data_IF_481862416196
#
_entry.id   IF_481862416196
#
_cell.length_a   1.000
_cell.length_b   1.000
_cell.length_c   1.000
_cell.angle_alpha   90.00
_cell.angle_beta   90.00
_cell.angle_gamma   90.00
#
_symmetry.space_group_name_H-M   'P 1'
#
loop_
_entity.id
_entity.type
_entity.pdbx_description
1 polymer ?
#
# COMPACT_ATOMS: atom_id res chain seq x y z
N UNK A 1 -13.07 -61.74 1.97
CA UNK A 1 -13.31 -60.49 1.34
C UNK A 1 -12.54 -59.46 1.41
N UNK A 2 -11.38 -59.35 0.73
CA UNK A 2 -9.80 -58.50 0.49
C UNK A 2 -8.85 -59.01 -0.49
N UNK A 3 -9.78 -59.16 -1.57
CA UNK A 3 -9.40 -59.07 -3.00
C UNK A 3 -10.09 -58.58 -4.39
N UNK A 4 -10.47 -57.68 -4.42
CA UNK A 4 -11.72 -56.75 -5.84
C UNK A 4 -11.39 -55.47 -5.76
N UNK A 5 -10.30 -54.43 -4.94
CA UNK A 5 -9.68 -53.61 -4.69
C UNK A 5 -8.52 -52.39 -5.42
N UNK A 6 -7.59 -53.99 -6.12
CA UNK A 6 -6.39 -53.44 -6.29
C UNK A 6 -6.40 -53.65 -8.19
N UNK A 7 -7.28 -53.99 -8.83
CA UNK A 7 -7.32 -53.79 -10.68
C UNK A 7 -7.81 -52.33 -10.81
N UNK A 8 -8.17 -51.31 -10.13
CA UNK A 8 -9.17 -50.24 -10.76
C UNK A 8 -7.96 -48.97 -10.66
N UNK A 9 -6.69 -49.30 -10.14
CA UNK A 9 -5.97 -48.20 -10.26
C UNK A 9 -4.92 -48.32 -11.22
N UNK A 10 -4.64 -49.37 -12.48
CA UNK A 10 -4.06 -49.23 -13.64
C UNK A 10 -4.69 -48.73 -14.67
N UNK A 11 -5.47 -48.76 -14.65
CA UNK A 11 -6.50 -47.91 -15.80
C UNK A 11 -6.89 -46.38 -16.23
N UNK A 12 -6.60 -46.03 -15.18
CA UNK A 12 -6.77 -44.18 -15.14
C UNK A 12 -5.28 -43.67 -15.55
N UNK A 13 -4.50 -44.33 -15.58
CA UNK A 13 -2.79 -43.77 -15.76
C UNK A 13 -2.42 -44.01 -17.51
N UNK A 14 -3.16 -44.81 -17.97
CA UNK A 14 -3.09 -45.18 -19.52
C UNK A 14 -3.92 -44.06 -20.28
N UNK A 15 -5.13 -43.66 -19.42
CA UNK A 15 -6.15 -42.51 -20.19
C UNK A 15 -5.46 -40.91 -20.27
N UNK A 16 -4.53 -40.92 -19.09
CA UNK A 16 -3.98 -39.42 -19.04
C UNK A 16 -3.05 -39.09 -20.00
N UNK A 17 -1.99 -40.86 -20.09
CA UNK A 17 -0.90 -40.27 -21.43
C UNK A 17 -1.59 -40.33 -22.69
N UNK A 18 -2.52 -40.86 -23.08
CA UNK A 18 -2.74 -40.95 -24.40
C UNK A 18 -3.65 -39.38 -25.15
N UNK A 19 -3.77 -38.73 -23.78
CA UNK A 19 -4.97 -37.24 -24.28
C UNK A 19 -3.58 -36.56 -24.22
N UNK A 20 -2.28 -36.75 -23.71
CA UNK A 20 -1.39 -35.47 -23.74
C UNK A 20 -0.51 -35.53 -25.30
N UNK A 21 -0.26 -36.90 -25.23
CA UNK A 21 0.24 -36.77 -26.74
C UNK A 21 -0.54 -36.62 -28.30
N UNK A 22 -2.30 -36.33 -28.07
CA UNK A 22 -2.79 -36.08 -28.84
C UNK A 22 -2.74 -34.66 -28.93
N UNK A 23 -3.39 -34.02 -27.73
CA UNK A 23 -2.87 -32.03 -27.82
C UNK A 23 -1.69 -31.75 -28.15
N UNK A 24 -1.00 -32.43 -27.95
CA UNK A 24 0.92 -31.71 -28.33
C UNK A 24 1.29 -31.76 -30.09
N UNK A 25 0.59 -33.24 -30.31
CA UNK A 25 0.89 -33.03 -31.57
C UNK A 25 -0.25 -32.20 -32.89
N UNK A 26 -1.28 -31.63 -32.39
CA UNK A 26 -2.20 -30.76 -32.74
C UNK A 26 -1.69 -29.20 -32.86
N UNK A 27 -1.04 -28.59 -31.96
CA UNK A 27 -0.31 -27.72 -31.50
C UNK A 27 0.78 -27.26 -32.70
N UNK A 28 1.45 -28.34 -33.06
CA UNK A 28 2.90 -28.38 -33.36
C UNK A 28 2.48 -27.98 -35.19
N UNK A 29 1.10 -28.51 -36.12
CA UNK A 29 0.64 -28.39 -36.95
C UNK A 29 0.22 -27.02 -37.61
N UNK A 30 0.08 -25.87 -36.39
CA UNK A 30 -0.33 -24.54 -36.85
C UNK A 30 0.12 -23.57 -36.97
N UNK A 31 1.75 -23.85 -37.51
CA UNK A 31 2.60 -22.60 -37.19
C UNK A 31 2.92 -22.60 -38.70
N UNK A 32 1.99 -23.02 -39.87
CA UNK A 32 2.95 -22.53 -41.09
C UNK A 32 1.55 -22.05 -42.16
N UNK A 33 0.90 -21.03 -42.28
CA UNK A 33 0.12 -20.36 -43.56
C UNK A 33 0.67 -19.03 -43.20
N UNK A 34 0.83 -17.83 -43.54
CA UNK A 34 0.39 -16.99 -44.65
C UNK A 34 1.85 -15.90 -45.05
N UNK A 35 2.95 -16.28 -45.84
CA UNK A 35 2.97 -16.51 -47.05
C UNK A 35 2.32 -15.12 -47.57
N UNK A 36 3.37 -13.84 -48.07
CA UNK A 36 3.37 -12.33 -48.08
C UNK A 36 1.90 -11.97 -49.69
N UNK A 37 1.02 -11.21 -49.65
CA UNK A 37 0.22 -10.61 -50.87
C UNK A 37 0.94 -9.67 -50.99
N UNK A 38 1.89 -9.30 -51.77
CA UNK A 38 2.36 -8.00 -52.47
C UNK A 38 0.56 -7.18 -53.23
N UNK A 39 0.39 -5.53 -52.77
CA UNK A 39 -0.60 -5.60 -53.84
C UNK A 39 -0.01 -4.78 -55.42
N UNK A 40 -0.82 -5.46 -56.50
CA UNK A 40 -0.69 -5.05 -57.76
C UNK A 40 -0.76 -3.60 -57.94
N UNK A 41 -0.16 -3.46 -59.06
CA UNK A 41 0.52 -2.03 -59.77
C UNK A 41 -0.53 -2.36 -60.81
N UNK A 42 -1.56 -0.71 -59.97
CA UNK A 42 -2.89 -0.46 -61.62
C UNK A 42 -2.11 0.39 -62.28
N UNK A 43 -1.87 0.68 -63.59
CA UNK A 43 -1.46 1.66 -64.59
C UNK A 43 -2.28 2.82 -64.42
N UNK A 44 -0.86 3.75 -64.19
CA UNK A 44 -2.12 5.63 -64.29
C UNK A 44 -2.96 5.78 -65.53
N UNK A 45 -3.60 6.63 -65.15
CA UNK A 45 -4.25 7.35 -66.33
C UNK A 45 -3.27 9.30 -65.83
N UNK A 46 -2.51 9.64 -67.21
CA UNK A 46 -1.86 10.98 -66.82
C UNK A 46 -3.31 12.68 -67.13
N UNK A 47 -3.14 12.71 -66.37
CA UNK A 47 -3.72 14.15 -66.68
C UNK A 47 -3.33 15.02 -66.39
N UNK A 48 -2.17 16.45 -66.10
CA UNK A 48 -1.21 17.34 -65.86
C UNK A 48 -2.44 18.49 -66.36
N UNK A 49 -2.80 19.52 -65.49
CA UNK A 49 -2.25 20.71 -65.94
C UNK A 49 -1.66 21.20 -64.59
N UNK A 50 -0.70 22.04 -64.99
CA UNK A 50 0.15 23.68 -64.41
C UNK A 50 0.29 23.61 -62.84
N UNK A 51 1.37 24.19 -62.22
CA UNK A 51 1.79 24.46 -61.45
C UNK A 51 1.01 26.14 -60.84
N UNK A 52 0.20 25.71 -59.83
CA UNK A 52 -0.13 26.64 -58.80
C UNK A 52 0.75 26.34 -57.69
N UNK A 53 1.82 27.61 -57.47
CA UNK A 53 2.00 28.23 -56.17
C UNK A 53 0.92 28.34 -55.31
N UNK A 54 1.08 27.42 -54.07
CA UNK A 54 0.56 27.57 -52.92
C UNK A 54 1.57 27.59 -51.71
N UNK A 55 1.66 29.17 -51.06
CA UNK A 55 2.44 29.11 -50.56
C UNK A 55 2.57 28.47 -49.08
N UNK A 56 3.33 27.89 -48.35
CA UNK A 56 4.01 27.38 -47.53
C UNK A 56 3.07 28.27 -46.32
N UNK A 57 2.03 27.93 -45.89
CA UNK A 57 1.32 28.15 -44.69
C UNK A 57 2.08 27.86 -43.72
N UNK A 58 3.26 28.21 -42.82
CA UNK A 58 3.58 27.96 -41.90
C UNK A 58 2.88 28.58 -40.60
N UNK A 59 1.44 27.33 -40.82
CA UNK A 59 0.85 27.48 -38.96
C UNK A 59 2.08 26.84 -38.08
N UNK A 60 1.79 27.84 -36.90
CA UNK A 60 2.68 27.18 -35.66
C UNK A 60 1.48 25.99 -35.44
N UNK A 61 2.41 25.35 -35.52
CA UNK A 61 2.15 23.71 -34.98
C UNK A 61 2.35 23.87 -33.33
N UNK A 62 0.52 24.06 -32.75
CA UNK A 62 1.24 24.08 -31.67
C UNK A 62 1.14 22.39 -31.18
N UNK A 63 2.13 22.04 -30.29
CA UNK A 63 2.26 21.37 -29.79
C UNK A 63 1.31 20.71 -29.04
N UNK A 64 0.51 19.51 -29.73
CA UNK A 64 -0.38 18.66 -28.53
C UNK A 64 -0.28 18.87 -27.25
N UNK A 65 1.37 18.51 -26.54
CA UNK A 65 1.39 18.33 -25.06
C UNK A 65 1.48 19.74 -24.42
N UNK A 66 2.08 21.13 -24.97
CA UNK A 66 1.71 22.32 -24.65
C UNK A 66 -0.04 22.79 -24.33
N UNK A 67 -0.87 22.03 -25.27
CA UNK A 67 -2.10 22.41 -25.33
C UNK A 67 -2.45 21.30 -23.59
N UNK A 68 -2.40 20.35 -24.00
CA UNK A 68 -2.64 19.36 -22.91
C UNK A 68 -2.15 19.60 -21.15
N UNK A 69 -1.11 20.37 -21.12
CA UNK A 69 -0.47 20.52 -19.82
C UNK A 69 -1.10 22.46 -19.81
N UNK A 70 -1.50 22.92 -20.66
CA UNK A 70 -2.50 24.10 -19.88
C UNK A 70 -3.62 23.91 -19.74
N UNK A 71 -4.25 23.04 -20.09
CA UNK A 71 -5.89 22.61 -20.02
C UNK A 71 -5.20 21.75 -18.63
N UNK A 72 -4.83 21.03 -18.42
CA UNK A 72 -4.41 20.25 -17.09
C UNK A 72 -4.17 21.35 -15.75
N UNK A 73 -3.54 22.16 -16.14
CA UNK A 73 -3.34 23.21 -15.25
C UNK A 73 -4.65 23.77 -14.82
N UNK A 74 -5.65 24.18 -15.24
CA UNK A 74 -6.81 25.18 -15.75
C UNK A 74 -7.87 24.15 -15.01
N UNK A 75 -7.71 22.48 -15.49
CA UNK A 75 -8.25 21.51 -14.57
C UNK A 75 -7.76 21.76 -13.03
N UNK A 76 -7.03 21.59 -12.82
CA UNK A 76 -6.51 21.51 -11.12
C UNK A 76 -6.87 23.06 -10.59
N UNK A 77 -6.32 24.05 -11.51
CA UNK A 77 -6.91 25.17 -10.74
C UNK A 77 -8.43 25.60 -10.59
N UNK A 78 -9.32 25.13 -11.39
CA UNK A 78 -10.58 24.91 -11.12
C UNK A 78 -11.05 23.56 -10.18
N UNK A 79 -10.43 22.74 -9.96
CA UNK A 79 -10.46 21.61 -8.68
C UNK A 79 -10.35 22.10 -7.42
N UNK A 80 -8.95 23.24 -6.96
CA UNK A 80 -8.93 23.38 -5.82
C UNK A 80 -9.16 24.71 -5.64
N UNK A 81 -10.10 25.59 -6.75
CA UNK A 81 -10.99 27.20 -6.59
C UNK A 81 -9.75 28.16 -5.90
N UNK A 82 -8.70 27.78 -7.02
CA UNK A 82 -7.60 28.79 -7.18
C UNK A 82 -7.64 30.11 -7.82
N UNK A 83 -7.46 30.94 -7.45
CA UNK A 83 -7.86 32.64 -7.65
C UNK A 83 -6.67 33.50 -7.87
N UNK A 84 -5.13 32.74 -7.17
CA UNK A 84 -4.13 33.62 -7.68
C UNK A 84 -2.91 32.64 -8.12
N UNK A 85 -2.86 31.00 -7.05
CA UNK A 85 -1.68 29.99 -7.66
C UNK A 85 -1.55 29.53 -8.65
N UNK A 86 -0.85 29.75 -9.59
CA UNK A 86 -1.15 28.94 -10.92
C UNK A 86 -0.28 27.79 -10.70
N UNK A 87 -0.93 26.23 -10.93
CA UNK A 87 -0.42 25.25 -10.92
C UNK A 87 1.09 25.56 -12.02
N UNK A 88 2.20 24.64 -11.48
CA UNK A 88 3.50 24.51 -12.33
C UNK A 88 3.90 22.94 -12.69
N UNK A 89 4.46 23.00 -13.78
CA UNK A 89 4.38 21.75 -14.56
C UNK A 89 5.83 21.16 -13.64
N UNK A 90 6.05 20.25 -13.50
CA UNK A 90 6.82 19.41 -12.81
C UNK A 90 7.27 18.54 -13.76
N UNK A 91 6.64 17.52 -14.64
CA UNK A 91 6.66 16.56 -15.12
C UNK A 91 5.57 16.38 -16.26
N UNK A 92 5.79 15.24 -17.54
CA UNK A 92 4.93 15.20 -18.11
C UNK A 92 5.36 13.51 -18.69
N UNK A 93 4.49 12.65 -18.77
CA UNK A 93 4.84 11.32 -19.12
C UNK A 93 3.70 10.91 -19.71
N UNK A 94 4.23 9.72 -21.25
CA UNK A 94 3.20 9.44 -22.12
C UNK A 94 3.10 7.63 -21.15
N UNK A 95 1.68 7.52 -20.86
CA UNK A 95 1.13 6.51 -20.08
C UNK A 95 -0.10 5.91 -21.07
N UNK A 96 -0.29 4.57 -20.86
CA UNK A 96 -1.13 3.78 -21.43
C UNK A 96 -1.81 3.17 -19.66
N UNK A 97 -3.17 3.62 -20.03
CA UNK A 97 -4.13 3.86 -18.72
C UNK A 97 -5.31 2.09 -19.21
N UNK A 98 -5.36 2.04 -18.19
CA UNK A 98 -6.22 0.11 -18.29
C UNK A 98 -7.19 0.43 -18.58
N UNK A 99 -8.12 1.51 -18.56
CA UNK A 99 -9.76 1.98 -18.47
C UNK A 99 -10.24 3.15 -19.18
N UNK A 100 -11.37 3.40 -19.57
CA UNK A 100 -12.03 4.88 -19.78
C UNK A 100 -11.99 6.17 -18.27
N UNK A 101 -11.59 5.82 -17.59
CA UNK A 101 -11.63 6.48 -16.54
C UNK A 101 -9.99 7.08 -16.13
N UNK A 102 -8.90 6.84 -17.05
CA UNK A 102 -7.72 7.02 -17.23
C UNK A 102 -7.41 6.37 -15.70
N UNK A 103 -7.44 5.20 -15.55
CA UNK A 103 -7.18 4.41 -14.32
C UNK A 103 -7.33 5.28 -12.74
N UNK A 104 -8.47 6.12 -13.10
CA UNK A 104 -9.31 7.02 -11.79
C UNK A 104 -9.92 6.22 -11.75
N UNK A 105 -10.71 5.35 -10.03
CA UNK A 105 -11.61 5.24 -9.99
C UNK A 105 -12.68 6.04 -9.12
N UNK A 106 -13.29 6.89 -8.87
CA UNK A 106 -14.37 7.47 -8.36
C UNK A 106 -15.57 6.73 -8.11
N UNK A 107 -16.07 6.63 -6.75
CA UNK A 107 -17.14 6.09 -6.43
C UNK A 107 -18.56 6.18 -7.48
N UNK A 108 -19.33 4.95 -7.75
CA UNK A 108 -20.47 5.03 -8.62
C UNK A 108 -20.16 5.26 -10.02
N UNK A 109 -18.92 5.26 -10.22
CA UNK A 109 -18.58 5.13 -11.84
C UNK A 109 -17.95 4.15 -12.29
N UNK A 110 -19.14 3.39 -13.75
CA UNK A 110 -18.15 2.62 -14.38
C UNK A 110 -17.46 2.81 -15.37
N UNK A 111 -16.02 2.51 -15.31
CA UNK A 111 -15.78 2.85 -16.57
C UNK A 111 -15.21 1.41 -17.64
N UNK A 112 -14.89 1.96 -18.85
CA UNK A 112 -15.15 1.06 -19.76
C UNK A 112 -13.67 0.03 -19.95
N UNK A 113 -13.42 -1.17 -19.88
CA UNK A 113 -12.20 -2.29 -19.52
C UNK A 113 -11.42 -1.86 -21.38
N UNK A 114 -10.42 -1.02 -21.49
CA UNK A 114 -10.08 -0.95 -22.89
C UNK A 114 -8.32 -0.11 -22.63
N UNK A 115 -7.82 -0.07 -23.40
CA UNK A 115 -6.32 0.62 -23.13
C UNK A 115 -6.51 2.14 -23.70
N UNK A 116 -6.35 3.24 -23.35
CA UNK A 116 -5.92 4.36 -23.35
C UNK A 116 -5.08 5.09 -23.21
N UNK A 117 -4.24 5.89 -24.66
CA UNK A 117 -3.05 6.30 -24.72
C UNK A 117 -2.99 7.84 -24.04
N UNK A 118 -2.34 8.04 -22.98
CA UNK A 118 -2.54 9.44 -22.83
C UNK A 118 -1.46 9.63 -22.07
N UNK A 119 -1.36 10.96 -20.93
CA UNK A 119 -0.13 11.66 -20.30
C UNK A 119 -0.50 11.70 -18.73
N UNK A 120 0.37 11.52 -18.07
CA UNK A 120 0.51 11.25 -16.29
C UNK A 120 1.19 12.62 -16.49
N UNK A 121 0.41 14.17 -15.74
CA UNK A 121 0.99 15.19 -16.07
C UNK A 121 0.93 15.24 -13.79
N UNK A 122 2.41 15.85 -13.77
CA UNK A 122 2.52 16.14 -12.44
C UNK A 122 2.21 17.52 -12.20
N UNK A 123 1.58 18.33 -11.45
CA UNK A 123 1.73 19.67 -11.23
C UNK A 123 1.96 20.63 -9.93
N UNK A 124 2.46 21.43 -9.60
CA UNK A 124 3.18 22.16 -8.15
C UNK A 124 2.20 23.04 -8.20
N UNK A 125 1.58 22.61 -6.74
CA UNK A 125 1.10 24.18 -6.28
C UNK A 125 1.40 24.04 -4.76
N UNK A 126 1.40 25.20 -4.29
CA UNK A 126 1.69 25.61 -2.78
C UNK A 126 2.76 24.75 -2.33
N UNK A 127 3.87 23.99 -3.31
CA UNK A 127 4.93 22.78 -2.81
C UNK A 127 4.50 21.89 -2.60
N UNK A 128 2.61 21.32 -2.74
CA UNK A 128 2.29 20.06 -2.79
C UNK A 128 1.99 19.71 -4.60
N UNK A 129 1.94 18.33 -4.71
CA UNK A 129 2.31 17.76 -5.85
C UNK A 129 1.19 17.38 -6.08
N UNK A 130 0.83 17.59 -7.38
CA UNK A 130 -0.85 16.94 -7.79
C UNK A 130 -0.68 16.02 -9.10
N UNK A 131 -1.26 15.00 -9.31
CA UNK A 131 -1.07 14.05 -10.22
C UNK A 131 -2.80 14.67 -11.49
N UNK A 132 -2.51 14.67 -12.65
CA UNK A 132 -3.48 15.00 -13.50
C UNK A 132 -3.44 14.23 -14.69
N UNK A 133 -4.34 13.17 -14.98
CA UNK A 133 -4.36 12.31 -15.92
C UNK A 133 -4.92 12.52 -17.13
N UNK A 134 -4.58 12.63 -18.59
CA UNK A 134 -5.36 12.73 -19.71
C UNK A 134 -5.15 11.89 -20.91
N UNK A 135 -6.12 11.98 -21.56
CA UNK A 135 -5.86 10.94 -22.73
C UNK A 135 -5.28 11.77 -23.66
N UNK A 136 -4.59 11.68 -24.85
CA UNK A 136 -3.21 11.90 -26.29
C UNK A 136 -3.61 13.50 -26.35
N UNK A 137 -5.52 14.14 -26.26
CA UNK A 137 -5.84 15.40 -26.76
C UNK A 137 -5.86 16.08 -25.81
N UNK A 138 -6.22 16.07 -25.06
CA UNK A 138 -6.32 16.65 -23.59
C UNK A 138 -7.94 17.06 -23.25
N UNK A 139 -8.92 16.14 -24.79
CA UNK A 139 -10.47 15.53 -24.53
C UNK A 139 -10.95 15.45 -22.94
N UNK A 140 -10.13 14.56 -22.33
CA UNK A 140 -10.54 14.35 -21.20
C UNK A 140 -9.19 14.45 -19.79
N UNK A 141 -9.63 15.18 -18.93
CA UNK A 141 -8.56 15.06 -18.04
C UNK A 141 -9.15 14.78 -16.25
N UNK A 142 -8.97 14.34 -15.49
CA UNK A 142 -8.94 13.98 -14.40
C UNK A 142 -7.96 14.08 -13.51
N UNK A 143 -8.18 14.91 -12.26
CA UNK A 143 -6.98 15.36 -11.31
C UNK A 143 -7.34 14.10 -10.39
N UNK A 144 -6.28 13.59 -9.97
CA UNK A 144 -6.30 12.24 -9.35
C UNK A 144 -6.49 12.34 -7.86
N UNK A 145 -7.10 12.10 -6.89
CA UNK A 145 -8.07 12.99 -5.60
C UNK A 145 -6.98 12.67 -4.44
N UNK A 146 -5.54 12.49 -4.79
CA UNK A 146 -4.74 11.86 -3.78
C UNK A 146 -3.15 12.57 -3.91
N UNK A 147 -2.91 13.67 -3.22
CA UNK A 147 -1.46 13.80 -2.96
C UNK A 147 -0.45 13.46 -3.21
N UNK A 148 0.93 13.31 -4.13
CA UNK A 148 2.13 12.77 -4.09
C UNK A 148 2.70 12.86 -2.83
N UNK A 149 3.28 11.95 -1.90
CA UNK A 149 4.08 12.59 -0.78
C UNK A 149 5.56 12.47 -1.30
N UNK A 150 6.08 13.61 -2.10
CA UNK A 150 7.45 13.89 -2.55
C UNK A 150 7.94 14.73 -1.52
N UNK A 151 9.45 14.76 -1.37
CA UNK A 151 10.12 13.72 -1.72
C UNK A 151 9.81 12.06 -1.37
N UNK A 152 9.33 12.14 -0.38
CA UNK A 152 9.09 10.92 0.30
C UNK A 152 7.95 11.36 1.57
N UNK A 153 7.09 10.25 1.46
CA UNK A 153 6.34 10.32 2.62
C UNK A 153 4.99 9.16 2.00
N UNK A 154 4.27 9.35 2.52
CA UNK A 154 2.52 8.52 2.81
C UNK A 154 1.47 9.81 2.68
N UNK A 155 0.85 9.46 1.35
CA UNK A 155 -0.47 10.12 0.78
C UNK A 155 -1.61 8.77 1.70
N UNK A 156 -2.63 9.30 2.32
CA UNK A 156 -3.68 8.74 2.39
C UNK A 156 -5.04 9.28 2.23
N UNK A 157 -6.00 8.88 1.45
CA UNK A 157 -7.31 9.49 0.64
C UNK A 157 -8.28 8.43 1.03
N UNK A 158 -9.54 9.01 1.77
CA UNK A 158 -10.46 8.51 2.17
C UNK A 158 -11.31 9.00 1.53
N UNK A 159 -12.27 8.09 0.51
CA UNK A 159 -13.26 8.28 -0.45
C UNK A 159 -14.57 7.80 -0.27
N UNK A 160 -15.48 8.15 0.43
CA UNK A 160 -16.83 8.10 0.41
C UNK A 160 -17.97 8.86 0.46
N UNK A 161 -19.46 7.85 0.49
CA UNK A 161 -20.13 8.98 -0.67
C UNK A 161 -20.61 10.71 0.45
N UNK A 162 -19.88 10.15 1.98
CA UNK A 162 -20.22 11.29 2.87
C UNK A 162 -18.79 12.19 3.03
N UNK A 163 -17.82 11.87 2.82
CA UNK A 163 -16.49 11.96 3.44
C UNK A 163 -15.24 11.80 2.53
N UNK A 164 -14.76 12.79 1.94
CA UNK A 164 -13.49 12.64 1.22
C UNK A 164 -12.72 13.86 1.34
N UNK A 165 -11.16 12.95 2.36
CA UNK A 165 -10.31 13.35 2.99
C UNK A 165 -9.30 13.20 2.69
N UNK A 166 -7.75 13.84 2.51
CA UNK A 166 -6.73 13.36 2.36
C UNK A 166 -5.93 13.45 3.27
N UNK A 167 -5.33 12.99 3.68
CA UNK A 167 -3.71 12.94 4.91
C UNK A 167 -2.21 12.65 3.85
N UNK A 168 -1.63 13.85 4.45
CA UNK A 168 -0.11 13.96 4.12
C UNK A 168 0.47 13.48 5.20
N UNK A 169 1.85 12.53 4.80
CA UNK A 169 2.88 12.27 6.23
C UNK A 169 3.91 13.03 5.43
N UNK A 170 4.87 13.74 5.47
CA UNK A 170 5.78 13.84 5.14
C UNK A 170 7.29 13.91 6.15
N UNK A 171 8.01 13.85 6.03
CA UNK A 171 9.26 13.90 6.42
C UNK A 171 9.61 15.76 6.82
N UNK A 172 9.81 15.91 8.29
CA UNK A 172 10.32 16.79 8.74
C UNK A 172 8.93 18.32 8.81
N UNK A 173 8.17 17.96 8.30
CA UNK A 173 6.99 18.75 8.41
C UNK A 173 5.72 17.81 9.34
N UNK A 174 4.43 18.47 9.69
CA UNK A 174 3.84 18.15 10.27
C UNK A 174 2.46 17.55 9.64
N UNK A 175 1.56 16.87 9.83
CA UNK A 175 0.57 16.58 9.04
C UNK A 175 -0.56 17.31 8.55
N UNK A 176 -0.43 17.19 7.10
CA UNK A 176 -1.20 17.93 6.35
C UNK A 176 -2.63 17.27 5.86
N UNK A 177 -3.80 18.03 6.54
CA UNK A 177 -5.15 17.89 6.06
C UNK A 177 -5.96 17.92 5.15
N UNK A 178 -6.37 17.59 4.31
CA UNK A 178 -7.51 18.18 3.36
C UNK A 178 -8.77 17.69 2.80
N UNK A 179 -9.79 18.24 2.83
CA UNK A 179 -10.75 17.89 1.88
C UNK A 179 -10.63 17.77 0.50
N UNK A 180 -10.90 16.83 -0.35
CA UNK A 180 -10.28 16.73 -1.69
C UNK A 180 -10.17 17.75 -2.59
N UNK A 181 -11.18 18.26 -2.36
CA UNK A 181 -11.29 19.44 -3.07
C UNK A 181 -10.41 21.25 -2.41
N UNK A 182 -10.09 21.08 -1.78
CA UNK A 182 -9.40 21.81 -0.68
C UNK A 182 -7.83 21.44 -0.31
N UNK A 183 -7.26 23.22 -0.08
CA UNK A 183 -5.94 23.18 0.39
C UNK A 183 -5.27 22.72 1.48
N UNK A 184 -4.32 21.76 1.58
CA UNK A 184 -4.77 20.94 3.35
C UNK A 184 -4.06 22.41 4.31
N UNK A 185 -4.67 21.82 5.38
CA UNK A 185 -4.37 22.81 6.48
C UNK A 185 -3.08 21.51 7.10
N UNK A 186 -2.15 22.73 8.15
CA UNK A 186 -1.39 21.68 8.80
C UNK A 186 -1.36 21.66 10.11
N UNK A 187 -1.34 20.49 10.95
CA UNK A 187 -2.03 19.97 12.12
C UNK A 187 -0.78 19.40 12.92
N UNK A 188 -0.22 19.11 14.16
CA UNK A 188 1.13 19.01 14.64
C UNK A 188 1.13 17.53 14.53
N UNK A 189 2.00 16.79 14.83
CA UNK A 189 2.19 15.02 15.42
C UNK A 189 2.07 15.30 16.90
N UNK A 190 0.97 14.67 17.49
CA UNK A 190 0.02 14.52 18.52
C UNK A 190 1.33 13.75 19.12
N UNK A 191 1.92 12.89 18.70
CA UNK A 191 3.30 11.97 19.51
C UNK A 191 4.52 12.37 18.36
N UNK A 192 5.68 13.01 19.05
CA UNK A 192 6.77 13.43 18.52
C UNK A 192 7.13 11.73 17.91
N UNK A 193 6.80 10.87 18.56
CA UNK A 193 7.61 9.71 17.88
C UNK A 193 7.47 9.24 16.39
N UNK A 194 6.10 9.76 16.18
CA UNK A 194 5.29 9.42 14.90
C UNK A 194 6.45 9.81 13.41
N UNK A 195 7.03 10.89 13.92
CA UNK A 195 7.80 11.29 12.63
C UNK A 195 9.12 10.27 12.42
N UNK A 196 9.54 9.65 13.51
CA UNK A 196 10.89 8.50 13.52
C UNK A 196 10.20 7.60 12.94
N UNK A 197 8.88 7.04 13.28
CA UNK A 197 8.26 5.44 12.86
C UNK A 197 7.87 5.53 11.07
N UNK A 198 7.77 7.01 10.94
CA UNK A 198 7.10 7.68 9.22
C UNK A 198 8.62 7.36 8.59
N UNK A 199 9.69 7.75 9.29
CA UNK A 199 11.13 7.65 8.59
C UNK A 199 12.07 6.79 8.78
N UNK A 200 11.38 5.49 10.31
CA UNK A 200 11.33 3.85 9.78
C UNK A 200 11.04 3.78 8.64
N UNK A 201 9.85 4.08 7.84
CA UNK A 201 9.20 2.95 6.44
C UNK A 201 9.37 3.59 5.41
N UNK A 202 9.46 4.67 5.29
CA UNK A 202 10.50 5.40 4.24
C UNK A 202 12.00 4.80 4.18
N UNK A 203 12.71 4.66 4.79
CA UNK A 203 13.72 4.04 4.71
C UNK A 203 14.32 2.74 4.68
N UNK A 204 13.19 1.96 4.88
CA UNK A 204 12.96 0.58 4.55
C UNK A 204 12.41 0.15 3.40
N UNK A 205 11.04 0.48 3.49
CA UNK A 205 10.15 -0.13 1.88
C UNK A 205 10.44 0.82 0.33
N UNK A 206 10.64 0.12 -0.69
CA UNK A 206 10.43 0.94 -1.94
C UNK A 206 9.22 1.28 -1.91
N UNK A 207 8.75 2.32 -2.74
CA UNK A 207 7.48 2.67 -3.13
C UNK A 207 6.44 1.64 -3.76
N UNK A 208 5.41 1.86 -3.25
CA UNK A 208 3.93 0.97 -3.81
C UNK A 208 2.79 1.82 -3.36
N UNK A 209 1.54 1.37 -3.89
CA UNK A 209 0.66 1.74 -3.40
C UNK A 209 -0.43 1.16 -3.33
N UNK A 210 -1.59 0.97 -2.49
CA UNK A 210 -2.51 -0.17 -2.38
C UNK A 210 -3.62 0.68 -1.96
N UNK A 211 -4.60 -0.03 -2.68
CA UNK A 211 -6.48 0.31 -2.26
C UNK A 211 -7.11 -0.41 -1.14
N UNK A 212 -7.37 0.92 -0.44
CA UNK A 212 -8.31 0.76 1.14
C UNK A 212 -9.84 0.38 0.63
N UNK A 213 -10.60 -0.01 1.64
CA UNK A 213 -11.85 -0.51 1.47
C UNK A 213 -12.60 0.97 1.17
N UNK A 214 -12.62 1.98 1.71
CA UNK A 214 -12.90 3.27 1.36
C UNK A 214 -12.00 4.15 0.65
N UNK A 215 -11.01 4.23 -0.07
CA UNK A 215 -9.96 4.98 -0.53
C UNK A 215 -8.57 4.07 -1.02
N UNK A 216 -7.77 4.95 -1.11
CA UNK A 216 -6.26 4.11 -1.38
C UNK A 216 -5.35 5.27 -0.72
N UNK A 217 -3.67 4.57 -0.61
CA UNK A 217 -3.40 5.35 -0.32
C UNK A 217 -1.50 5.00 -1.22
N UNK A 218 -1.17 5.97 -1.44
CA UNK A 218 0.13 5.93 -1.42
C UNK A 218 1.82 6.31 -0.77
N UNK A 219 2.26 5.31 -0.83
CA UNK A 219 3.71 5.02 -0.32
C UNK A 219 4.87 5.73 -1.14
N UNK A 220 5.55 7.32 -0.83
CA UNK A 220 6.83 7.12 -1.58
C UNK A 220 8.16 7.00 -0.56
N UNK A 221 8.75 5.65 -0.81
CA UNK A 221 9.95 5.32 -0.30
C UNK A 221 11.11 5.39 -0.98
N UNK A 222 12.38 5.79 -0.04
CA UNK A 222 13.49 5.18 -0.41
C UNK A 222 14.23 4.24 -0.36
N UNK A 223 13.54 3.39 0.70
CA UNK A 223 14.41 1.91 0.78
C UNK A 223 14.29 1.45 -0.66
N UNK A 224 14.93 -0.25 -0.25
CA UNK A 224 15.43 -0.80 -1.45
C UNK A 224 13.93 -2.41 -1.03
N UNK A 225 13.73 -2.39 0.56
CA UNK A 225 13.00 -3.77 0.17
C UNK A 225 11.57 -3.50 -0.18
N UNK A 226 11.23 -4.21 -1.03
CA UNK A 226 9.59 -4.81 -1.39
C UNK A 226 8.97 -5.09 -0.19
N UNK A 227 7.82 -4.22 -0.01
CA UNK A 227 7.05 -4.74 1.18
C UNK A 227 5.90 -5.77 0.98
N UNK A 228 5.90 -6.73 1.47
CA UNK A 228 4.91 -7.60 1.12
C UNK A 228 3.39 -7.55 1.88
N UNK A 229 2.48 -8.32 2.09
CA UNK A 229 1.21 -7.82 2.37
C UNK A 229 1.07 -7.44 3.97
N UNK A 230 1.60 -8.25 4.39
CA UNK A 230 1.67 -7.96 5.91
C UNK A 230 2.39 -6.90 6.65
N UNK A 231 3.45 -6.17 5.60
CA UNK A 231 4.23 -5.32 5.88
C UNK A 231 3.58 -4.04 5.55
N UNK A 232 2.87 -3.84 4.31
CA UNK A 232 1.99 -2.77 3.63
C UNK A 232 1.20 -2.45 4.65
N UNK A 233 0.26 -3.97 5.04
CA UNK A 233 -0.76 -3.77 6.36
C UNK A 233 -0.29 -3.00 7.67
N UNK A 234 1.04 -3.07 8.02
CA UNK A 234 1.88 -2.51 9.05
C UNK A 234 2.07 -1.36 8.93
N UNK A 235 2.37 -0.91 7.88
CA UNK A 235 2.01 0.90 7.39
C UNK A 235 0.99 1.34 6.80
N UNK A 236 -0.23 0.69 6.38
CA UNK A 236 -1.73 0.94 6.53
C UNK A 236 -2.08 1.58 8.20
N UNK A 237 -1.70 0.33 9.16
CA UNK A 237 -2.39 0.44 10.17
C UNK A 237 -1.45 1.72 11.42
N UNK A 238 -0.10 2.32 10.93
CA UNK A 238 0.44 3.24 11.26
C UNK A 238 -0.86 4.46 10.71
N UNK A 239 -0.85 4.93 9.59
CA UNK A 239 -1.52 5.77 8.61
C UNK A 239 -3.03 6.34 9.55
N UNK A 240 -3.77 4.78 9.35
CA UNK A 240 -4.88 4.77 10.71
C UNK A 240 -4.91 5.36 11.69
N UNK A 241 -3.88 5.01 12.47
CA UNK A 241 -3.42 5.68 13.88
C UNK A 241 -3.35 6.68 14.07
N UNK A 242 -2.34 7.18 12.89
CA UNK A 242 -1.83 8.94 12.99
C UNK A 242 -3.17 9.32 12.23
N UNK A 243 -4.05 9.18 11.49
CA UNK A 243 -5.32 9.90 11.24
C UNK A 243 -6.38 10.03 12.36
N UNK A 244 -6.19 9.03 13.07
CA UNK A 244 -7.31 9.02 14.06
C UNK A 244 -6.52 9.77 15.08
N UNK A 245 -5.46 9.94 15.78
CA UNK A 245 -5.17 10.85 16.59
C UNK A 245 -4.70 12.06 16.32
N UNK A 246 -4.53 12.50 14.88
CA UNK A 246 -4.50 13.92 13.97
C UNK A 246 -6.27 14.45 14.49
N UNK A 247 -7.30 13.36 13.89
CA UNK A 247 -8.77 13.76 14.10
C UNK A 247 -9.22 14.06 15.65
N UNK A 248 -8.91 13.37 16.06
CA UNK A 248 -8.89 13.67 17.98
C UNK A 248 -8.31 14.44 18.82
N UNK A 249 -6.92 15.21 18.43
CA UNK A 249 -6.11 15.88 19.15
C UNK A 249 -5.82 15.17 20.49
N UNK A 250 -5.15 13.64 20.49
CA UNK A 250 -5.15 12.77 21.33
C UNK A 250 -4.61 11.56 21.06
N UNK A 251 -3.40 11.24 21.54
CA UNK A 251 -3.07 9.15 21.58
C UNK A 251 -3.68 8.92 22.47
N UNK A 252 -3.56 7.36 22.44
CA UNK A 252 -4.23 6.17 23.61
C UNK A 252 -3.21 4.97 23.30
N UNK A 253 -2.67 4.76 24.77
CA UNK A 253 -1.96 3.67 24.89
C UNK A 253 -2.34 1.99 24.08
N UNK A 254 -3.68 2.43 23.92
CA UNK A 254 -4.47 0.91 23.69
C UNK A 254 -4.70 1.08 22.27
N UNK A 255 -4.91 2.21 21.39
CA UNK A 255 -5.29 2.63 20.19
C UNK A 255 -4.32 1.05 19.48
N UNK A 256 -4.63 0.53 18.72
CA UNK A 256 -3.65 -0.32 18.02
C UNK A 256 -3.27 -1.54 18.75
N UNK A 257 -3.09 -1.33 20.14
CA UNK A 257 -2.63 -2.48 21.08
C UNK A 257 -3.02 -3.56 20.46
N UNK A 258 -2.34 -4.80 19.94
CA UNK A 258 -2.22 -6.18 19.67
C UNK A 258 -2.25 -6.78 20.59
N UNK A 259 -1.09 -6.85 21.60
CA UNK A 259 -0.59 -7.40 22.80
C UNK A 259 -0.38 -6.85 24.00
N UNK A 260 -0.22 -6.63 25.09
CA UNK A 260 0.70 -6.55 26.14
C UNK A 260 0.86 -7.77 26.75
N UNK A 261 2.64 -7.76 27.32
CA UNK A 261 3.00 -8.94 28.03
C UNK A 261 3.67 -8.28 28.90
N UNK A 262 3.82 -8.64 30.23
CA UNK A 262 4.93 -8.69 31.44
C UNK A 262 5.39 -10.18 32.25
N UNK A 263 6.61 -9.63 32.72
CA UNK A 263 7.38 -11.03 33.14
C UNK A 263 8.07 -10.26 34.38
N UNK A 264 7.48 -10.90 35.77
CA UNK A 264 8.28 -10.35 36.98
C UNK A 264 8.56 -11.83 37.77
N UNK A 265 9.78 -11.46 38.75
CA UNK A 265 10.11 -12.17 39.58
C UNK A 265 11.50 -13.50 39.06
N UNK A 266 11.48 -14.68 39.01
CA UNK A 266 12.78 -15.32 39.21
C UNK A 266 13.90 -15.12 39.65
N UNK A 267 15.28 -15.78 40.12
CA UNK A 267 16.49 -15.76 40.59
C UNK A 267 16.53 -14.20 40.53
N UNK A 268 16.79 -14.48 38.91
CA UNK A 268 17.48 -12.73 38.87
C UNK A 268 16.60 -11.70 38.40
N UNK A 269 15.73 -11.72 39.47
CA UNK A 269 14.82 -10.53 39.28
C UNK A 269 14.59 -9.66 38.06
N UNK A 270 14.06 -10.48 37.12
CA UNK A 270 13.30 -10.33 35.87
C UNK A 270 12.07 -9.15 36.21
N UNK A 271 11.76 -8.06 35.00
CA UNK A 271 10.84 -6.70 35.60
C UNK A 271 10.74 -6.39 34.12
N UNK A 272 9.89 -7.12 32.89
CA UNK A 272 10.33 -7.09 31.55
C UNK A 272 8.73 -6.91 31.28
N UNK A 273 8.97 -6.02 30.13
CA UNK A 273 7.76 -5.50 29.49
C UNK A 273 7.74 -5.00 28.17
N UNK A 274 6.57 -5.51 27.57
CA UNK A 274 6.62 -5.34 26.17
C UNK A 274 5.03 -5.65 25.84
N UNK A 275 5.27 -4.49 24.61
CA UNK A 275 3.66 -3.98 24.25
C UNK A 275 3.57 -4.34 22.44
N UNK A 276 2.86 -4.71 21.83
CA UNK A 276 3.48 -5.07 20.38
C UNK A 276 1.90 -4.59 19.91
N UNK A 277 2.46 -3.24 19.00
CA UNK A 277 1.11 -2.93 17.98
C UNK A 277 0.68 -3.06 16.45
N UNK A 278 -0.54 -2.63 16.28
CA UNK A 278 -0.65 -3.14 14.82
C UNK A 278 0.10 -2.62 14.14
N UNK A 279 0.72 -1.44 13.97
CA UNK A 279 2.13 -0.75 13.26
C UNK A 279 3.13 -1.35 13.69
N UNK A 280 3.54 -2.45 13.83
CA UNK A 280 4.16 -3.59 13.69
C UNK A 280 5.28 -3.13 14.51
N UNK A 281 5.36 -2.27 15.75
CA UNK A 281 6.23 -1.57 16.28
C UNK A 281 5.73 -2.31 18.01
N UNK A 282 7.15 -2.74 18.41
CA UNK A 282 7.20 -3.16 20.04
C UNK A 282 7.74 -2.40 20.63
N UNK A 283 7.07 -1.78 21.94
CA UNK A 283 7.91 -0.73 22.81
C UNK A 283 7.83 -1.65 23.71
N UNK A 284 9.34 -1.69 24.38
CA UNK A 284 10.54 -2.72 25.49
C UNK A 284 10.52 -1.77 26.65
N UNK A 285 9.70 -2.43 27.94
CA UNK A 285 10.19 -1.18 28.95
C UNK A 285 10.82 -2.58 30.09
N UNK A 286 11.18 -1.90 30.72
CA UNK A 286 11.62 -2.54 32.45
C UNK A 286 11.11 -1.92 33.47
N UNK A 287 10.63 -2.47 34.29
CA UNK A 287 9.93 -2.67 35.56
C UNK A 287 10.70 -2.64 36.94
N UNK A 288 11.79 -2.50 36.50
CA UNK A 288 12.61 -3.04 37.41
C UNK A 288 12.83 -1.42 38.34
N UNK A 289 13.19 -1.85 39.85
CA UNK A 289 13.11 -0.85 41.01
C UNK A 289 11.97 0.11 41.03
N UNK A 290 10.77 -0.28 40.58
CA UNK A 290 9.38 0.32 40.49
C UNK A 290 9.16 1.29 39.75
N UNK A 291 10.31 1.64 38.64
CA UNK A 291 9.59 3.13 37.54
C UNK A 291 10.14 2.24 36.16
N UNK A 292 9.17 2.57 35.32
CA UNK A 292 9.67 2.04 34.36
C UNK A 292 10.35 3.09 33.38
N UNK A 293 11.34 1.53 33.06
CA UNK A 293 12.95 2.72 32.06
C UNK A 293 12.05 2.04 30.26
N UNK A 294 12.22 2.68 29.34
CA UNK A 294 12.08 2.28 28.21
C UNK A 294 13.44 2.11 27.86
N UNK A 295 13.47 1.19 26.95
CA UNK A 295 14.98 0.24 26.49
C UNK A 295 14.47 0.17 25.41
N UNK A 296 13.72 1.07 24.39
CA UNK A 296 13.88 0.85 22.89
C UNK A 296 12.17 0.86 22.31
N UNK A 297 12.65 0.79 20.89
CA UNK A 297 10.99 0.52 20.23
C UNK A 297 11.96 -0.75 19.10
N UNK A 298 10.86 -1.71 19.03
CA UNK A 298 12.09 -2.42 18.29
C UNK A 298 10.72 -2.81 17.03
N UNK A 299 11.06 -3.02 15.95
CA UNK A 299 9.77 -3.77 14.72
C UNK A 299 10.30 -4.94 14.16
N UNK A 300 8.54 -5.55 14.14
CA UNK A 300 8.94 -6.80 14.19
C UNK A 300 9.04 -6.90 12.11
N UNK A 301 9.37 -8.32 12.07
CA UNK A 301 10.41 -8.41 11.27
C UNK A 301 8.73 -9.30 10.00
N UNK A 302 8.39 -9.37 8.46
CA UNK A 302 7.54 -10.01 7.70
C UNK A 302 6.91 -11.57 8.12
N UNK A 303 7.90 -12.36 8.98
CA UNK A 303 7.79 -13.72 9.56
C UNK A 303 6.67 -13.25 10.58
N UNK A 304 7.49 -12.54 11.46
CA UNK A 304 6.73 -12.22 13.18
C UNK A 304 5.20 -11.06 12.64
N UNK A 305 5.36 -10.24 11.57
CA UNK A 305 3.90 -9.49 11.32
C UNK A 305 3.05 -10.68 10.12
N UNK A 306 3.32 -11.15 9.61
CA UNK A 306 2.50 -12.50 9.03
C UNK A 306 1.85 -13.20 10.30
N UNK A 307 2.93 -13.59 11.10
CA UNK A 307 2.37 -14.51 12.59
C UNK A 307 1.23 -13.92 13.27
N UNK A 308 1.84 -12.47 13.81
CA UNK A 308 0.77 -11.89 14.53
C UNK A 308 -0.36 -11.49 14.07
N UNK A 309 -0.47 -11.20 12.54
CA UNK A 309 -1.83 -11.02 12.22
C UNK A 309 -2.72 -11.90 11.87
N UNK A 310 -1.87 -12.88 11.59
CA UNK A 310 -3.04 -14.36 11.37
C UNK A 310 -3.52 -14.49 13.02
N UNK A 311 -2.66 -14.62 14.38
CA UNK A 311 -3.78 -14.32 15.55
C UNK A 311 -4.84 -13.36 15.87
N UNK A 312 -4.19 -11.95 15.27
CA UNK A 312 -5.45 -10.84 15.73
C UNK A 312 -6.61 -11.29 14.92
N UNK A 313 -6.34 -11.36 13.61
CA UNK A 313 -7.49 -11.59 12.95
C UNK A 313 -8.28 -13.09 13.37
N UNK A 314 -7.72 -13.99 14.12
CA UNK A 314 -8.46 -15.31 14.44
C UNK A 314 -9.01 -15.04 15.84
N UNK A 315 -8.53 -14.58 16.63
CA UNK A 315 -8.69 -15.12 18.06
C UNK A 315 -9.38 -13.73 18.31
N UNK A 316 -10.28 -13.96 19.26
CA UNK A 316 -10.71 -12.64 20.46
C UNK A 316 -9.76 -12.93 21.40
N UNK A 317 -10.18 -11.31 22.50
CA UNK A 317 -9.62 -10.81 23.15
C UNK A 317 -9.73 -12.20 24.35
N UNK A 318 -8.04 -12.08 25.21
CA UNK A 318 -7.99 -12.92 26.06
C UNK A 318 -6.93 -12.33 27.11
N UNK A 319 -7.02 -13.29 28.07
CA UNK A 319 -5.77 -12.98 29.21
C UNK A 319 -5.59 -14.04 29.46
N UNK A 320 -4.05 -14.33 29.50
CA UNK A 320 -3.33 -15.64 30.05
C UNK A 320 -2.11 -15.22 31.27
N UNK A 321 -2.47 -15.73 32.29
CA UNK A 321 -1.63 -15.60 33.97
C UNK A 321 -1.47 -16.78 33.97
N UNK A 322 -0.65 -18.30 33.38
CA UNK A 322 -0.20 -19.42 34.10
C UNK A 322 -0.24 -19.30 35.20
N UNK A 323 -0.16 -20.66 36.15
CA UNK A 323 -0.33 -20.88 37.48
C UNK A 323 1.22 -21.51 37.34
N UNK A 324 2.43 -20.35 37.92
CA UNK A 324 3.68 -21.13 38.36
C UNK A 324 3.70 -21.76 39.68
N UNK A 325 4.15 -22.83 39.86
CA UNK A 325 4.17 -23.06 41.28
C UNK A 325 4.81 -22.66 41.72
N UNK A 326 4.87 -22.20 43.09
CA UNK A 326 5.35 -21.21 43.99
C UNK A 326 6.67 -21.61 44.53
N UNK A 327 6.99 -22.99 44.29
CA UNK A 327 8.39 -23.70 44.63
C UNK A 327 9.50 -23.18 43.48
N UNK A 328 9.05 -23.14 42.13
CA UNK A 328 10.00 -22.92 40.63
C UNK A 328 9.85 -21.31 40.71
N UNK A 329 11.17 -20.65 41.25
CA UNK A 329 11.55 -19.34 40.94
C UNK A 329 10.98 -18.38 41.46
N UNK A 330 9.47 -18.11 41.53
CA UNK A 330 8.81 -17.07 41.83
C UNK A 330 8.56 -16.00 40.72
N UNK A 331 8.43 -16.75 39.05
CA UNK A 331 8.24 -15.76 38.17
C UNK A 331 6.93 -15.79 38.05
N UNK A 332 6.03 -14.77 37.94
CA UNK A 332 4.65 -14.15 37.23
C UNK A 332 4.81 -13.94 35.88
N UNK A 333 3.64 -14.50 34.64
CA UNK A 333 3.50 -13.46 33.43
C UNK A 333 2.06 -13.55 33.45
N UNK A 334 2.07 -12.53 33.10
CA UNK A 334 0.79 -11.91 32.55
C UNK A 334 0.52 -11.35 31.06
N UNK A 335 -0.11 -11.47 30.58
CA UNK A 335 -0.31 -11.52 28.60
C UNK A 335 -2.21 -11.21 28.96
N UNK A 336 -1.90 -10.09 28.03
CA UNK A 336 -3.31 -9.44 27.30
C UNK A 336 -3.20 -9.61 25.61
N UNK A 337 -4.08 -10.24 25.33
CA UNK A 337 -3.92 -10.03 23.62
C UNK A 337 -5.57 -9.83 23.44
N UNK A 338 -5.16 -8.58 22.72
CA UNK A 338 -6.35 -8.05 21.89
C UNK A 338 -6.59 -8.01 20.66
N UNK A 339 -7.52 -9.35 20.43
CA UNK A 339 -7.77 -9.57 19.13
C UNK A 339 -8.56 -9.22 18.61
N UNK A 340 -8.88 -9.21 17.19
CA UNK A 340 -10.20 -8.70 16.28
C UNK A 340 -11.03 -9.96 15.74
N UNK A 341 -10.72 -11.26 16.21
CA UNK A 341 -11.31 -12.25 15.54
C UNK A 341 -12.64 -12.58 16.99
N UNK A 342 -13.08 -14.14 16.36
CA UNK A 342 -14.13 -14.81 17.43
C UNK A 342 -13.54 -15.78 17.88
N UNK A 343 -12.50 -16.41 18.05
CA UNK A 343 -12.08 -17.74 18.15
C UNK A 343 -11.48 -18.01 19.30
N UNK A 344 -12.05 -18.37 20.37
CA UNK A 344 -11.32 -18.63 21.86
C UNK A 344 -9.78 -19.70 21.45
N UNK A 345 -9.04 -18.41 21.96
CA UNK A 345 -7.52 -19.44 22.05
C UNK A 345 -6.98 -20.03 23.20
N UNK A 346 -6.54 -21.21 22.54
CA UNK A 346 -6.95 -22.39 23.74
C UNK A 346 -5.46 -22.61 24.56
N UNK A 347 -5.08 -23.48 25.72
CA UNK A 347 -4.27 -23.09 26.45
C UNK A 347 -2.90 -23.22 25.85
N UNK A 348 -2.60 -23.98 24.65
CA UNK A 348 -1.70 -24.20 23.85
C UNK A 348 -1.16 -23.29 23.03
N UNK A 349 -1.65 -22.63 22.44
CA UNK A 349 -2.30 -21.75 22.08
C UNK A 349 -1.57 -20.06 22.19
N UNK A 350 -2.18 -19.77 23.46
CA UNK A 350 -2.08 -18.60 24.41
C UNK A 350 -0.27 -19.08 24.93
N UNK A 351 -0.06 -20.00 24.98
CA UNK A 351 1.44 -20.26 25.78
C UNK A 351 2.46 -20.03 24.09
N UNK A 352 2.18 -20.71 22.92
CA UNK A 352 3.05 -20.24 21.95
C UNK A 352 2.71 -18.94 21.40
N UNK A 353 1.53 -17.64 21.49
CA UNK A 353 1.82 -16.57 21.39
C UNK A 353 2.86 -16.09 22.83
N UNK A 354 2.57 -16.90 23.86
CA UNK A 354 3.84 -15.96 25.09
C UNK A 354 4.92 -16.09 24.53
N UNK A 355 5.25 -17.49 24.00
CA UNK A 355 6.80 -17.99 23.68
C UNK A 355 7.01 -16.99 22.49
N UNK A 356 6.12 -16.57 21.94
CA UNK A 356 6.91 -15.42 20.42
C UNK A 356 7.11 -13.64 21.07
N UNK A 357 6.48 -13.52 21.92
CA UNK A 357 6.56 -12.82 22.19
C UNK A 357 7.99 -12.47 23.34
N UNK A 358 8.21 -13.59 24.38
CA UNK A 358 9.67 -13.40 24.75
C UNK A 358 11.00 -14.01 23.93
N UNK A 359 10.29 -13.96 22.78
CA UNK A 359 11.43 -14.53 21.64
C UNK A 359 11.74 -12.77 20.94
N UNK A 360 10.46 -11.87 20.76
CA UNK A 360 10.87 -10.38 20.45
C UNK A 360 11.89 -9.49 21.90
N UNK A 361 11.14 -10.01 22.90
CA UNK A 361 11.72 -9.40 23.87
C UNK A 361 13.22 -9.60 23.86
N UNK A 362 13.69 -10.79 23.70
CA UNK A 362 15.26 -11.28 23.71
C UNK A 362 16.02 -10.80 22.34
N UNK A 363 15.24 -10.40 21.18
CA UNK A 363 15.59 -9.68 19.99
C UNK A 363 16.64 -8.08 20.80
N UNK A 364 15.36 -7.32 21.35
CA UNK A 364 15.71 -6.32 21.64
C UNK A 364 17.10 -6.47 22.42
N UNK A 365 17.50 -7.00 23.57
CA UNK A 365 19.02 -7.57 24.06
C UNK A 365 20.18 -7.64 23.11
N UNK A 366 19.56 -8.03 22.40
CA UNK A 366 21.20 -8.32 21.30
C UNK A 366 21.16 -7.64 20.66
N UNK A 367 20.21 -5.95 19.93
CA UNK A 367 20.92 -5.47 19.65
C UNK A 367 21.51 -3.87 19.91
N UNK A 368 23.09 -3.72 19.77
CA UNK A 368 23.57 -2.33 20.59
C UNK A 368 22.78 -1.15 20.52
N UNK A 369 22.49 -0.61 22.17
CA UNK A 369 21.93 0.70 21.82
C UNK A 369 22.73 1.67 20.95
#
# INVERSE_FOLDING_TARGET
MKTYKKMSKNINVLREWTQFILVFSLLVVLLSACVQSSPTSVPGSVIDPTPRQTQTATTPSVNTEDVVIAEAKSELANKLDLTTDVPHLIKIESVQWPDSCLGVQESGIMCAMHVVDGYRILLSVNGLIYAVHSNLDGSQLVVVPNLIPEPAGISSTIDSSDLCQTFLFTENEDVKIASCNNLPEVVPFVEMIREKELRHYIDTYQSFSVALPNGFMNFLGRGDKEASDAEQRSVIAWVQLVSAETLAGRSSASEGMILSWHREGGIAGFCDDLVIYQTGAANVTSCKNGQPKDLGQIWLDKDQLTQIYQWYDHFGNFEYAPQTNAQADGMTIDLVFAGSGSTNAVDNEQQTIETFVERIYAQTMKTPQ
#
